data_IF_686467528745
#
_entry.id   IF_686467528745
#
_cell.length_a   1.000
_cell.length_b   1.000
_cell.length_c   1.000
_cell.angle_alpha   90.00
_cell.angle_beta   90.00
_cell.angle_gamma   90.00
#
_symmetry.space_group_name_H-M   'P 1'
#
loop_
_entity.id
_entity.type
_entity.pdbx_description
1 polymer ?
#
# COMPACT_ATOMS: atom_id res chain seq x y z
N UNK A 1 -20.34 2.41 -23.66
CA UNK A 1 -19.91 1.80 -22.27
C UNK A 1 -18.44 1.63 -22.01
N UNK A 2 -18.27 2.58 -20.63
CA UNK A 2 -16.39 1.97 -21.18
C UNK A 2 -15.77 0.65 -20.87
N UNK A 3 -15.02 -0.06 -21.66
CA UNK A 3 -14.67 -1.04 -21.15
C UNK A 3 -12.70 -0.96 -20.18
N UNK A 4 -13.22 -1.93 -19.74
CA UNK A 4 -11.96 -1.36 -18.72
C UNK A 4 -11.02 -2.84 -19.03
N UNK A 5 -9.69 -3.51 -18.90
CA UNK A 5 -8.25 -4.13 -19.12
C UNK A 5 -7.28 -4.33 -18.00
N UNK A 6 -6.98 -5.26 -18.39
CA UNK A 6 -5.96 -5.31 -16.67
C UNK A 6 -4.37 -4.74 -17.78
N UNK A 7 -3.78 -4.08 -16.82
CA UNK A 7 -2.88 -3.60 -16.63
C UNK A 7 -1.73 -4.15 -15.70
N UNK A 8 -0.27 -4.45 -16.38
CA UNK A 8 0.53 -5.32 -15.62
C UNK A 8 1.88 -4.29 -15.59
N UNK A 9 1.78 -3.53 -16.44
CA UNK A 9 2.70 -2.57 -16.21
C UNK A 9 2.35 -1.19 -16.28
N UNK A 10 3.48 -0.27 -15.79
CA UNK A 10 2.94 1.45 -15.68
C UNK A 10 2.57 1.64 -16.71
N UNK A 11 3.23 1.28 -18.05
CA UNK A 11 2.58 1.75 -19.23
C UNK A 11 1.85 1.52 -19.94
N UNK A 12 1.06 0.34 -19.38
CA UNK A 12 -0.32 -0.01 -19.56
C UNK A 12 -1.17 0.83 -19.25
N UNK A 13 -1.17 1.90 -18.38
CA UNK A 13 -2.05 2.79 -17.86
C UNK A 13 -1.96 3.59 -19.13
N UNK A 14 -1.23 4.23 -19.77
CA UNK A 14 -0.78 5.43 -20.50
C UNK A 14 -1.50 4.66 -22.11
N UNK A 15 -1.18 3.55 -22.30
CA UNK A 15 -2.10 3.01 -23.02
C UNK A 15 -3.38 2.58 -23.23
N UNK A 16 -3.79 1.98 -22.07
CA UNK A 16 -5.51 1.68 -22.02
C UNK A 16 -6.04 3.21 -21.90
N UNK A 17 -5.49 3.81 -21.39
CA UNK A 17 -6.12 5.50 -21.70
C UNK A 17 -6.67 6.35 -23.13
N UNK A 18 -5.17 5.56 -23.52
CA UNK A 18 -5.32 6.38 -25.06
C UNK A 18 -6.41 5.55 -25.47
N UNK A 19 -6.80 4.11 -25.77
CA UNK A 19 -7.66 3.15 -26.20
C UNK A 19 -8.93 3.29 -25.46
N UNK A 20 -9.63 4.40 -24.64
CA UNK A 20 -10.72 5.13 -23.98
C UNK A 20 -11.14 4.01 -23.21
N UNK A 21 -10.01 2.94 -22.31
CA UNK A 21 -10.21 2.24 -21.41
C UNK A 21 -10.26 2.52 -20.14
N UNK A 22 -10.73 2.14 -18.60
CA UNK A 22 -9.87 1.93 -17.89
C UNK A 22 -9.14 0.61 -17.46
N UNK A 23 -8.24 0.97 -16.60
CA UNK A 23 -7.32 0.35 -16.46
C UNK A 23 -7.30 -0.13 -14.80
N UNK A 24 -6.68 -1.28 -14.65
CA UNK A 24 -7.10 -1.47 -13.44
C UNK A 24 -5.80 -3.17 -12.94
N UNK A 25 -5.03 -3.08 -11.70
CA UNK A 25 -4.03 -3.84 -11.48
C UNK A 25 -4.82 -4.57 -10.17
N UNK A 26 -4.08 -5.57 -10.51
CA UNK A 26 -4.73 -6.90 -9.87
C UNK A 26 -3.63 -7.15 -8.54
N UNK A 27 -3.86 -7.01 -6.87
CA UNK A 27 -3.26 -7.34 -5.79
C UNK A 27 -3.97 -8.56 -5.28
N UNK A 28 -2.74 -9.54 -4.37
CA UNK A 28 -3.20 -10.23 -3.27
C UNK A 28 -3.09 -9.69 -1.97
N UNK A 29 -4.33 -9.51 -1.70
CA UNK A 29 -4.42 -9.35 0.05
C UNK A 29 -3.98 -10.71 0.69
N UNK A 30 -3.20 -11.04 1.63
CA UNK A 30 -2.80 -12.04 2.41
C UNK A 30 -1.85 -13.30 1.50
N UNK A 31 -0.64 -12.82 1.67
CA UNK A 31 0.38 -13.81 1.08
C UNK A 31 -0.17 -15.70 1.45
N UNK A 32 -0.68 -15.62 2.58
CA UNK A 32 -1.31 -16.98 2.92
C UNK A 32 -1.74 -18.05 1.45
N UNK A 33 -2.08 -17.53 0.37
CA UNK A 33 -2.65 -17.97 -0.83
C UNK A 33 -1.70 -18.48 -1.51
N UNK A 34 -0.07 -18.06 -1.00
CA UNK A 34 1.28 -18.68 -1.62
C UNK A 34 0.97 -20.39 -1.29
N UNK A 35 0.79 -20.73 0.19
CA UNK A 35 0.58 -21.83 0.55
C UNK A 35 2.52 -22.14 0.61
N UNK A 36 2.82 -23.34 0.59
CA UNK A 36 4.26 -23.82 1.32
C UNK A 36 5.05 -24.22 -0.17
N UNK A 37 4.51 -23.62 -1.64
CA UNK A 37 5.02 -23.95 -2.65
C UNK A 37 5.82 -22.37 -3.57
N UNK A 38 6.64 -21.94 -3.36
CA UNK A 38 6.93 -20.77 -4.29
C UNK A 38 6.24 -20.62 -6.12
N UNK A 39 6.30 -21.91 -6.32
CA UNK A 39 5.89 -21.49 -7.37
C UNK A 39 4.47 -21.08 -8.09
N UNK A 40 3.71 -21.04 -6.68
CA UNK A 40 2.38 -20.52 -6.85
C UNK A 40 2.81 -18.96 -6.84
N UNK A 41 3.90 -17.98 -7.13
CA UNK A 41 3.79 -16.32 -6.63
C UNK A 41 4.39 -16.66 -8.76
N UNK A 42 4.84 -17.69 -9.21
CA UNK A 42 5.11 -17.41 -10.56
C UNK A 42 4.03 -17.75 -11.15
N UNK A 43 3.10 -18.30 -10.37
CA UNK A 43 1.68 -18.55 -11.43
C UNK A 43 0.92 -17.27 -11.07
N UNK A 44 0.96 -16.58 -9.87
CA UNK A 44 0.05 -15.19 -9.36
C UNK A 44 0.94 -14.30 -10.73
N UNK A 45 2.08 -13.84 -10.78
CA UNK A 45 2.74 -13.42 -11.76
C UNK A 45 2.29 -13.49 -12.99
N UNK A 46 2.41 -14.83 -14.06
CA UNK A 46 1.67 -15.28 -14.94
C UNK A 46 0.39 -14.98 -15.15
N UNK A 47 -0.24 -14.89 -14.14
CA UNK A 47 -2.13 -14.11 -13.91
C UNK A 47 -2.53 -12.66 -14.17
N UNK A 48 -0.98 -12.22 -13.88
CA UNK A 48 -1.18 -10.38 -13.68
C UNK A 48 -0.67 -10.01 -12.62
N UNK A 49 -1.35 -10.46 -11.61
CA UNK A 49 -0.80 -9.97 -10.15
C UNK A 49 0.40 -8.97 -10.10
N UNK A 50 0.37 -7.72 -9.69
CA UNK A 50 1.58 -6.89 -9.64
C UNK A 50 1.94 -6.45 -8.13
N UNK A 51 1.25 -7.35 -7.02
CA UNK A 51 1.21 -6.48 -5.75
C UNK A 51 0.67 -7.80 -4.85
N UNK A 52 1.64 -8.21 -3.40
CA UNK A 52 1.08 -9.10 -2.62
C UNK A 52 1.23 -8.88 -1.13
N UNK A 53 0.13 -8.34 -0.45
CA UNK A 53 0.34 -8.37 0.65
C UNK A 53 0.90 -9.34 1.39
N UNK A 54 2.13 -9.45 2.62
CA UNK A 54 2.76 -10.50 3.00
C UNK A 54 1.17 -11.34 3.94
N UNK A 55 0.98 -10.70 4.95
CA UNK A 55 -0.31 -11.25 5.80
C UNK A 55 -1.08 -10.51 5.89
N UNK A 56 -2.24 -10.62 7.05
CA UNK A 56 -3.43 -9.87 7.40
C UNK A 56 -3.92 -9.78 8.51
N UNK A 57 -5.01 -10.19 9.29
CA UNK A 57 -5.33 -10.14 10.52
C UNK A 57 -4.03 -11.03 11.73
N UNK A 58 -3.24 -11.67 10.92
CA UNK A 58 -3.01 -13.07 11.80
C UNK A 58 -1.50 -13.49 10.82
N UNK A 59 -0.87 -14.02 12.16
CA UNK A 59 0.21 -14.83 11.82
C UNK A 59 0.03 -15.85 10.35
N UNK A 60 1.49 -15.75 9.71
CA UNK A 60 0.88 -16.95 8.65
C UNK A 60 2.33 -17.53 8.20
N UNK A 61 2.41 -19.05 7.52
CA UNK A 61 3.75 -19.21 7.49
C UNK A 61 4.89 -18.10 6.74
N UNK A 62 4.75 -16.96 6.21
CA UNK A 62 5.56 -15.96 5.68
C UNK A 62 6.32 -15.13 7.06
N UNK A 63 5.06 -14.21 7.72
CA UNK A 63 5.77 -13.41 8.32
C UNK A 63 4.23 -13.14 9.64
N UNK A 64 5.02 -12.52 11.08
CA UNK A 64 4.14 -11.61 11.38
C UNK A 64 3.08 -10.75 11.13
N UNK A 65 2.02 -10.83 11.85
CA UNK A 65 0.92 -9.70 11.17
C UNK A 65 0.86 -8.90 12.62
N UNK A 66 0.45 -7.04 11.91
CA UNK A 66 0.63 -6.49 13.48
C UNK A 66 -1.14 -6.44 14.17
N UNK A 67 -2.13 -7.36 13.98
CA UNK A 67 -3.23 -7.19 14.60
C UNK A 67 -3.34 -9.10 15.03
N UNK A 68 -2.05 -9.88 15.30
CA UNK A 68 -1.90 -11.30 15.80
C UNK A 68 -1.83 -10.86 17.53
N UNK A 69 -1.97 -11.77 17.95
CA UNK A 69 -1.93 -11.47 19.78
C UNK A 69 -0.41 -11.61 20.34
N UNK A 70 0.39 -12.43 19.36
CA UNK A 70 1.37 -12.91 19.63
C UNK A 70 2.66 -13.36 18.68
N UNK A 71 3.39 -13.27 18.79
CA UNK A 71 4.79 -12.78 17.68
C UNK A 71 5.19 -14.73 17.52
N UNK A 72 5.26 -15.07 16.04
CA UNK A 72 5.18 -16.22 15.95
C UNK A 72 7.01 -16.39 14.97
N UNK A 73 6.90 -15.37 14.54
CA UNK A 73 8.38 -15.59 13.83
C UNK A 73 9.05 -14.48 14.49
N UNK A 74 8.99 -13.18 14.98
CA UNK A 74 9.84 -12.25 15.55
C UNK A 74 10.05 -11.71 14.03
N UNK A 75 9.40 -11.62 13.11
CA UNK A 75 9.22 -11.08 11.86
C UNK A 75 9.18 -11.61 10.82
N UNK A 76 10.01 -12.02 9.76
CA UNK A 76 10.16 -13.16 8.55
C UNK A 76 10.58 -14.14 9.27
N UNK A 77 9.80 -15.30 8.81
CA UNK A 77 9.96 -17.13 8.54
C UNK A 77 10.92 -17.06 7.73
N UNK A 78 11.73 -18.22 8.12
CA UNK A 78 12.78 -18.79 6.84
C UNK A 78 11.97 -18.77 5.61
N UNK A 79 10.73 -19.21 5.47
CA UNK A 79 10.59 -19.34 4.24
C UNK A 79 9.89 -17.97 4.09
N UNK A 80 9.40 -16.98 4.23
CA UNK A 80 9.10 -15.76 4.24
C UNK A 80 10.75 -14.98 3.70
N UNK A 81 11.71 -15.02 4.24
CA UNK A 81 13.06 -14.98 3.42
C UNK A 81 12.93 -15.29 1.86
N UNK A 82 12.68 -16.76 1.80
CA UNK A 82 12.57 -16.94 0.49
C UNK A 82 11.22 -16.29 -0.42
N UNK A 83 10.43 -16.08 -0.20
CA UNK A 83 8.95 -15.73 -0.81
C UNK A 83 9.20 -13.66 -0.96
N UNK A 84 10.15 -13.14 0.24
CA UNK A 84 10.84 -12.02 -0.56
C UNK A 84 11.68 -11.88 -1.84
N UNK A 85 12.69 -12.78 -1.54
CA UNK A 85 13.30 -13.09 -2.81
C UNK A 85 12.88 -13.35 -3.75
N UNK A 86 11.92 -14.21 -3.81
CA UNK A 86 10.97 -14.54 -5.59
C UNK A 86 10.32 -13.34 -5.98
N UNK A 87 9.83 -12.46 -4.77
CA UNK A 87 8.70 -11.51 -5.35
C UNK A 87 9.52 -10.56 -6.16
N UNK A 88 10.98 -10.59 -5.69
CA UNK A 88 12.02 -9.43 -6.17
C UNK A 88 12.35 -9.82 -7.74
N UNK A 89 12.82 -11.14 -7.62
CA UNK A 89 13.28 -12.13 -8.93
C UNK A 89 12.13 -11.97 -9.90
N UNK A 90 10.94 -11.78 -9.47
CA UNK A 90 9.65 -11.93 -10.52
C UNK A 90 8.35 -10.13 -10.55
N UNK A 91 9.46 -9.43 -9.84
CA UNK A 91 8.82 -8.02 -10.73
C UNK A 91 7.80 -8.05 -9.90
N UNK A 92 7.86 -8.83 -8.55
CA UNK A 92 5.60 -8.02 -7.43
C UNK A 92 6.44 -7.06 -7.01
N UNK A 93 5.70 -6.60 -6.51
CA UNK A 93 5.87 -5.25 -4.88
C UNK A 93 5.55 -6.15 -3.65
N UNK A 94 6.05 -6.07 -3.07
CA UNK A 94 5.94 -6.42 -1.56
C UNK A 94 5.01 -5.66 -1.27
N UNK A 95 3.90 -5.98 -0.80
CA UNK A 95 3.10 -4.84 0.10
C UNK A 95 3.11 -5.42 1.80
N UNK A 96 3.39 -4.65 2.81
CA UNK A 96 3.70 -4.39 4.48
C UNK A 96 2.24 -4.08 4.78
N UNK A 97 1.03 -3.99 4.27
CA UNK A 97 0.17 -3.38 5.20
C UNK A 97 -0.25 -4.54 5.99
N UNK A 98 -0.94 -4.60 7.10
CA UNK A 98 -1.17 -5.72 8.04
C UNK A 98 0.37 -6.13 8.83
N UNK A 99 1.56 -5.89 8.13
CA UNK A 99 2.63 -6.40 8.62
C UNK A 99 2.95 -5.69 10.48
N UNK A 100 3.54 -7.08 10.78
CA UNK A 100 4.42 -6.64 12.06
C UNK A 100 5.19 -5.56 12.09
N UNK A 101 5.97 -4.55 13.15
CA UNK A 101 6.75 -3.69 12.73
C UNK A 101 8.32 -4.98 12.86
N UNK A 102 8.25 -6.00 13.81
CA UNK A 102 9.61 -6.46 12.72
C UNK A 102 9.46 -7.19 11.81
N UNK A 103 8.15 -7.09 11.02
CA UNK A 103 8.06 -7.70 9.76
C UNK A 103 8.22 -6.69 8.58
N UNK A 104 7.86 -5.67 9.36
CA UNK A 104 8.63 -4.24 8.23
C UNK A 104 9.91 -4.24 8.27
N UNK A 105 10.93 -4.07 9.42
CA UNK A 105 12.29 -4.13 9.52
C UNK A 105 12.95 -5.21 8.60
N UNK A 106 12.21 -6.27 8.40
CA UNK A 106 13.15 -7.75 8.54
C UNK A 106 12.77 -7.78 6.90
N UNK A 107 11.88 -7.20 5.97
CA UNK A 107 11.36 -7.07 4.86
C UNK A 107 12.64 -5.56 4.64
N UNK A 108 12.63 -4.75 5.39
CA UNK A 108 13.53 -3.88 4.10
C UNK A 108 14.89 -3.82 4.30
N UNK A 109 15.00 -4.82 5.14
CA UNK A 109 16.77 -5.42 5.20
C UNK A 109 17.03 -6.38 4.37
N UNK A 110 16.05 -7.74 3.53
CA UNK A 110 15.96 -8.43 2.81
C UNK A 110 15.62 -8.01 1.25
N UNK A 111 14.79 -7.36 1.10
CA UNK A 111 14.15 -6.86 -0.33
C UNK A 111 15.05 -5.75 -0.58
N UNK A 112 15.55 -6.15 -1.96
CA UNK A 112 16.08 -5.58 -3.12
C UNK A 112 15.56 -4.57 -4.03
N UNK A 113 14.11 -4.61 -3.83
CA UNK A 113 13.36 -3.30 -4.43
C UNK A 113 12.56 -2.63 -3.20
N UNK A 114 12.22 -1.76 -3.56
CA UNK A 114 11.28 -0.95 -3.10
C UNK A 114 9.98 -1.22 -2.82
N UNK A 115 9.31 -1.28 -1.70
CA UNK A 115 8.28 -2.05 -1.13
C UNK A 115 6.76 -0.77 -1.31
N UNK A 116 5.78 -1.09 -0.53
CA UNK A 116 4.49 -0.36 -0.13
C UNK A 116 3.82 -0.89 0.64
N UNK A 117 3.08 0.05 1.00
CA UNK A 117 2.21 -0.29 2.23
C UNK A 117 0.87 0.41 1.45
N UNK A 118 0.05 -0.71 0.90
CA UNK A 118 -1.15 0.03 0.35
C UNK A 118 -2.24 0.59 1.04
N UNK A 119 -2.20 0.29 2.42
CA UNK A 119 -3.37 0.89 3.00
C UNK A 119 -3.10 0.87 4.77
N UNK A 120 -2.27 2.25 4.90
CA UNK A 120 -1.90 2.18 6.42
C UNK A 120 -2.08 4.11 6.56
N UNK A 121 -2.12 4.25 7.89
CA UNK A 121 -2.31 5.69 8.36
C UNK A 121 -1.09 5.81 9.04
N UNK A 122 -0.94 7.07 9.86
CA UNK A 122 0.14 7.95 11.05
C UNK A 122 0.01 7.75 12.01
N UNK A 123 1.03 6.73 13.00
CA UNK A 123 1.01 6.46 14.19
C UNK A 123 0.79 7.40 15.03
N UNK A 124 1.59 9.01 14.17
CA UNK A 124 1.61 9.94 15.30
C UNK A 124 0.40 11.02 15.50
N UNK A 125 -0.37 10.44 14.56
CA UNK A 125 -1.58 11.17 14.25
C UNK A 125 -2.33 10.26 15.36
N UNK A 126 -2.22 8.90 15.30
CA UNK A 126 -3.90 8.47 15.98
C UNK A 126 -2.96 7.02 15.94
N UNK A 127 -2.43 6.65 17.51
CA UNK A 127 -1.90 5.12 17.74
C UNK A 127 -3.08 4.27 17.68
N UNK A 128 -2.60 3.20 16.66
CA UNK A 128 -3.09 2.25 15.76
C UNK A 128 -1.97 0.96 15.52
N UNK A 129 -2.26 0.03 15.53
CA UNK A 129 -1.67 -1.37 15.48
C UNK A 129 -1.13 -1.06 13.74
N UNK A 130 -2.05 -0.71 12.59
CA UNK A 130 -2.65 -0.92 11.71
C UNK A 130 -1.46 0.67 10.94
N UNK A 131 -1.21 1.41 11.55
CA UNK A 131 -0.42 2.72 11.41
C UNK A 131 1.29 2.59 11.66
N UNK A 132 1.52 3.19 10.88
CA UNK A 132 2.57 3.52 10.89
C UNK A 132 3.33 4.59 11.57
N UNK A 133 4.67 4.19 12.13
CA UNK A 133 5.91 5.38 13.31
C UNK A 133 5.92 6.19 12.12
N UNK A 134 6.64 7.23 11.99
CA UNK A 134 7.46 8.38 11.21
C UNK A 134 8.47 7.58 11.32
N UNK A 135 9.41 6.39 12.11
CA UNK A 135 10.60 6.12 11.90
C UNK A 135 10.45 5.02 10.79
N UNK A 136 9.15 4.55 10.60
CA UNK A 136 8.73 3.22 9.42
C UNK A 136 8.66 4.28 8.37
N UNK A 137 7.92 5.69 8.04
CA UNK A 137 7.89 6.22 6.87
C UNK A 137 9.18 6.72 6.61
N UNK A 138 10.15 7.73 7.36
CA UNK A 138 11.07 8.19 6.92
C UNK A 138 12.28 6.61 6.61
N UNK A 139 12.13 5.45 6.85
CA UNK A 139 12.75 4.43 6.56
C UNK A 139 12.07 3.83 5.17
N UNK A 140 10.73 3.60 4.88
CA UNK A 140 10.02 3.57 3.69
C UNK A 140 10.52 4.09 2.61
N UNK A 141 10.76 5.66 2.65
CA UNK A 141 11.15 6.42 1.82
C UNK A 141 12.49 6.59 1.49
N UNK A 142 13.46 5.84 2.51
CA UNK A 142 14.89 6.15 2.14
C UNK A 142 15.05 4.76 1.35
N UNK A 143 14.14 3.44 1.98
CA UNK A 143 13.88 2.70 0.95
C UNK A 143 13.71 2.73 -0.80
N UNK A 144 12.78 4.14 -0.74
CA UNK A 144 12.31 4.13 -2.22
C UNK A 144 11.27 3.65 -2.52
N UNK A 145 10.15 3.20 -1.02
CA UNK A 145 8.73 3.16 -1.52
C UNK A 145 7.90 4.25 -0.77
N UNK A 146 6.47 3.27 -1.12
CA UNK A 146 5.30 4.87 -1.28
C UNK A 146 4.35 3.87 0.20
N UNK A 147 4.28 4.69 0.78
CA UNK A 147 2.87 4.40 1.81
C UNK A 147 1.51 4.84 1.60
N UNK A 148 0.86 4.45 1.38
CA UNK A 148 -0.92 4.70 0.65
C UNK A 148 -2.03 5.27 2.12
N UNK A 149 -2.22 6.34 2.32
CA UNK A 149 -2.78 6.49 3.47
C UNK A 149 -3.89 5.94 3.41
N UNK A 150 -5.10 5.04 4.49
CA UNK A 150 -5.80 4.49 4.58
C UNK A 150 -7.25 5.45 4.87
N UNK A 151 -8.46 5.10 3.81
CA UNK A 151 -9.90 5.64 4.61
C UNK A 151 -11.16 4.43 5.44
N UNK A 152 -10.03 4.00 6.51
CA UNK A 152 -10.82 3.04 7.56
C UNK A 152 -10.93 3.98 9.10
N UNK A 153 -12.20 4.24 9.20
CA UNK A 153 -12.14 5.24 9.91
C UNK A 153 -11.63 4.40 11.24
N UNK A 154 -11.30 3.31 11.93
CA UNK A 154 -10.75 2.99 13.08
C UNK A 154 -9.41 3.32 13.33
N UNK A 155 -9.01 3.29 11.92
CA UNK A 155 -7.45 3.98 12.03
C UNK A 155 -7.11 5.52 12.02
N UNK A 156 -7.95 6.08 11.85
CA UNK A 156 -7.97 7.34 11.82
C UNK A 156 -8.20 8.11 12.99
N UNK A 157 -9.21 7.63 13.94
CA UNK A 157 -9.90 8.34 15.06
C UNK A 157 -10.01 7.55 16.33
N UNK A 158 -9.70 7.56 17.39
CA UNK A 158 -10.03 6.83 18.66
C UNK A 158 -11.51 6.47 18.45
N UNK A 159 -12.77 7.44 18.10
CA UNK A 159 -14.21 7.74 17.82
C UNK A 159 -14.67 7.52 16.12
N UNK A 160 -14.55 6.13 15.59
CA UNK A 160 -14.91 5.60 14.18
C UNK A 160 -15.68 6.47 13.82
N UNK A 161 -17.10 6.55 14.70
CA UNK A 161 -18.49 7.05 14.33
C UNK A 161 -18.42 8.73 14.24
N UNK A 162 -17.01 9.17 14.45
CA UNK A 162 -16.99 10.82 14.36
C UNK A 162 -15.82 10.89 12.77
N UNK A 163 -15.33 9.65 12.57
CA UNK A 163 -14.37 9.93 11.91
C UNK A 163 -14.85 10.87 10.37
N UNK A 164 -14.00 11.82 9.95
CA UNK A 164 -14.75 12.31 8.45
C UNK A 164 -13.06 12.40 7.63
N UNK A 165 -13.32 13.09 6.57
CA UNK A 165 -12.77 13.44 5.52
C UNK A 165 -10.95 14.22 6.10
N UNK A 166 -11.57 15.08 7.11
CA UNK A 166 -10.56 16.07 7.97
C UNK A 166 -9.93 15.30 8.91
N UNK A 167 -10.10 14.50 9.13
CA UNK A 167 -8.87 13.27 9.87
C UNK A 167 -8.25 12.50 9.28
N UNK A 168 -8.40 11.93 7.88
CA UNK A 168 -7.93 11.38 7.13
C UNK A 168 -7.20 12.12 6.24
N UNK A 169 -7.03 13.41 6.08
CA UNK A 169 -6.36 14.43 5.35
C UNK A 169 -5.22 15.06 6.98
N UNK A 170 -5.70 14.69 7.99
CA UNK A 170 -4.40 15.34 8.95
C UNK A 170 -3.42 13.84 8.88
N UNK A 171 -3.62 12.74 8.37
CA UNK A 171 -2.51 11.61 8.71
C UNK A 171 -2.05 11.67 7.50
N UNK A 172 -2.84 11.86 5.95
CA UNK A 172 -2.25 12.16 4.60
C UNK A 172 -1.54 13.17 5.08
N UNK A 173 -1.47 14.42 5.09
CA UNK A 173 -0.45 15.72 5.25
C UNK A 173 0.36 15.47 6.44
N UNK A 174 0.40 14.48 7.25
CA UNK A 174 1.32 14.22 8.36
C UNK A 174 2.75 13.24 7.37
N UNK A 175 2.13 12.25 6.86
CA UNK A 175 2.90 11.51 6.49
C UNK A 175 3.83 12.05 4.79
N UNK A 176 3.12 13.03 4.32
CA UNK A 176 3.93 13.21 3.22
C UNK A 176 4.76 14.67 3.78
N UNK A 177 4.74 15.27 5.11
CA UNK A 177 5.90 16.21 5.79
C UNK A 177 6.75 15.10 6.07
N UNK A 178 6.73 13.71 6.70
CA UNK A 178 6.94 12.77 7.39
C UNK A 178 8.20 12.07 6.08
N UNK A 179 7.37 11.19 5.36
CA UNK A 179 8.15 10.98 3.69
C UNK A 179 8.39 11.45 3.07
N UNK A 180 7.94 12.67 2.88
CA UNK A 180 8.10 13.42 1.46
C UNK A 180 7.08 12.78 0.45
N UNK A 181 7.06 14.19 -0.72
CA UNK A 181 5.41 13.89 -1.50
C UNK A 181 6.24 12.80 -2.73
N UNK A 182 7.25 12.34 -2.75
CA UNK A 182 7.43 11.19 -3.77
C UNK A 182 7.21 9.82 -2.74
N UNK A 183 6.37 9.58 -1.68
CA UNK A 183 6.84 8.51 -0.84
C UNK A 183 5.27 8.02 -0.36
N UNK A 184 4.07 8.90 -0.80
CA UNK A 184 3.09 9.25 -0.51
C UNK A 184 1.78 8.66 -1.29
N UNK A 185 0.65 7.72 -0.99
CA UNK A 185 -0.20 7.72 -1.95
C UNK A 185 -1.46 7.80 -1.10
N UNK A 186 -2.59 7.23 -2.00
CA UNK A 186 -4.27 6.81 -1.10
C UNK A 186 -4.41 5.77 -1.52
N UNK A 187 -4.65 4.88 -0.44
CA UNK A 187 -4.80 3.35 -0.13
C UNK A 187 -6.49 3.81 0.43
N UNK A 188 -7.66 3.96 -0.10
CA UNK A 188 -8.56 3.74 0.55
C UNK A 188 -9.51 2.66 1.52
N UNK A 189 -9.10 1.62 0.84
CA UNK A 189 -9.65 -0.11 1.27
C UNK A 189 -10.66 0.00 1.26
N UNK A 190 -12.02 0.62 0.49
CA UNK A 190 -13.22 0.72 0.46
C UNK A 190 -14.00 -1.11 0.56
N UNK A 191 -12.77 -2.13 -0.23
CA UNK A 191 -13.38 -3.31 -0.03
C UNK A 191 -13.01 -3.78 1.89
N UNK A 192 -12.58 -3.27 1.81
CA UNK A 192 -12.37 -3.96 3.36
C UNK A 192 -12.71 -3.01 4.44
N UNK A 193 -13.79 -2.06 4.26
CA UNK A 193 -14.33 -1.63 5.04
C UNK A 193 -13.70 0.07 5.37
N UNK A 194 -12.99 0.35 4.30
CA UNK A 194 -12.94 2.07 4.38
C UNK A 194 -13.68 2.53 4.04
N UNK A 195 -13.99 4.21 4.41
CA UNK A 195 -15.21 5.23 3.99
C UNK A 195 -15.19 6.02 5.53
N UNK A 196 -14.84 7.62 5.00
CA UNK A 196 -15.60 8.44 5.92
C UNK A 196 -16.76 9.37 5.58
N UNK A 197 -17.25 10.09 6.58
CA UNK A 197 -18.20 11.10 6.14
C UNK A 197 -17.50 12.07 5.16
N UNK A 198 -17.20 12.44 4.07
CA UNK A 198 -16.82 13.36 3.01
C UNK A 198 -16.12 12.32 1.83
N UNK A 199 -15.71 11.21 2.15
CA UNK A 199 -15.01 10.52 1.17
C UNK A 199 -15.63 8.59 1.46
N UNK A 200 -17.01 7.81 1.06
CA UNK A 200 -17.03 6.93 1.47
C UNK A 200 -17.36 6.18 -0.01
N UNK A 201 -16.36 6.77 -1.31
CA UNK A 201 -16.56 5.78 -2.72
C UNK A 201 -15.75 6.50 -3.54
N UNK A 202 -15.96 5.92 -4.60
CA UNK A 202 -15.02 6.55 -5.84
C UNK A 202 -15.60 7.97 -5.94
N UNK A 203 -16.85 8.64 -5.83
CA UNK A 203 -17.72 9.41 -6.22
C UNK A 203 -17.16 10.95 -5.47
N UNK A 204 -16.64 10.49 -4.38
CA UNK A 204 -16.00 11.11 -3.18
C UNK A 204 -14.58 11.23 -3.32
N UNK A 205 -13.44 10.83 -4.43
CA UNK A 205 -12.54 11.13 -4.37
C UNK A 205 -11.75 12.74 -4.30
N UNK A 206 -12.90 13.36 -5.54
CA UNK A 206 -12.48 14.69 -5.75
C UNK A 206 -12.58 15.65 -4.55
N UNK A 207 -13.10 15.07 -3.66
CA UNK A 207 -13.15 16.25 -2.37
C UNK A 207 -11.79 15.98 -1.48
N UNK A 208 -10.97 14.84 -1.49
CA UNK A 208 -9.43 14.91 -1.09
C UNK A 208 -8.54 15.53 -2.17
N UNK A 209 -8.62 15.55 -3.60
CA UNK A 209 -8.39 16.61 -4.53
C UNK A 209 -8.72 18.09 -4.09
N UNK A 210 -9.24 18.17 -3.63
CA UNK A 210 -10.14 19.91 -3.50
C UNK A 210 -9.35 20.20 -1.79
N UNK A 211 -9.33 19.08 -0.77
CA UNK A 211 -8.37 19.05 0.79
C UNK A 211 -6.92 19.32 0.01
N UNK A 212 -6.37 18.78 -0.93
CA UNK A 212 -5.17 18.88 -1.42
C UNK A 212 -4.43 20.06 -1.60
N UNK A 213 -5.66 20.40 -3.04
CA UNK A 213 -5.33 22.37 -3.49
C UNK A 213 -5.89 23.19 -2.13
N UNK A 214 -6.70 23.02 -1.44
CA UNK A 214 -7.00 24.01 -0.62
C UNK A 214 -5.35 24.21 0.53
N UNK A 215 -4.54 22.71 0.71
CA UNK A 215 -3.64 23.22 1.19
C UNK A 215 -2.26 23.69 0.67
N UNK A 216 -2.04 23.99 -0.44
CA UNK A 216 -1.21 24.28 -1.91
C UNK A 216 -0.62 23.81 -2.26
N UNK A 217 -0.95 22.20 -2.76
CA UNK A 217 0.05 21.32 -3.49
C UNK A 217 -0.77 21.51 -4.60
N UNK A 218 0.82 21.36 -5.43
CA UNK A 218 0.24 21.51 -7.03
C UNK A 218 -0.20 20.35 -7.57
N UNK A 219 -0.78 20.61 -8.96
CA UNK A 219 -1.35 19.87 -9.68
C UNK A 219 -0.48 18.28 -10.11
N UNK A 220 0.91 18.86 -10.32
CA UNK A 220 2.19 17.74 -9.61
C UNK A 220 2.45 16.51 -8.61
N UNK A 221 2.12 17.35 -7.50
CA UNK A 221 1.83 16.98 -5.78
C UNK A 221 0.96 16.06 -6.39
N UNK A 222 -0.42 15.91 -6.19
CA UNK A 222 -1.79 16.03 -6.49
C UNK A 222 -1.62 14.57 -7.79
N UNK A 223 -0.80 14.39 -8.69
CA UNK A 223 -0.73 13.59 -9.49
C UNK A 223 0.22 12.38 -8.57
N UNK A 224 1.29 12.71 -8.37
CA UNK A 224 2.01 12.10 -7.54
C UNK A 224 1.10 11.33 -6.26
N UNK A 225 0.23 12.02 -5.51
CA UNK A 225 -0.12 11.37 -4.61
C UNK A 225 -1.10 10.19 -5.05
N UNK A 226 -1.98 10.49 -6.00
CA UNK A 226 -2.99 9.75 -7.02
C UNK A 226 -2.13 8.62 -7.71
N UNK A 227 -1.50 8.40 -7.73
CA UNK A 227 -1.12 7.14 -8.18
C UNK A 227 0.34 7.12 -8.96
N UNK A 228 0.72 8.41 -9.31
CA UNK A 228 2.35 8.82 -9.93
C UNK A 228 3.30 8.25 -9.12
N UNK A 229 3.07 7.93 -7.36
CA UNK A 229 4.41 7.63 -6.67
C UNK A 229 3.92 6.11 -6.28
N UNK A 230 3.01 5.29 -6.58
CA UNK A 230 2.85 3.79 -6.64
C UNK A 230 3.49 3.17 -7.98
N UNK A 231 3.16 4.31 -9.07
CA UNK A 231 3.58 3.62 -10.49
C UNK A 231 4.88 3.56 -10.50
N UNK A 232 5.92 4.93 -10.15
CA UNK A 232 7.33 4.72 -10.24
C UNK A 232 7.80 3.37 -9.16
N UNK A 233 7.15 3.19 -8.25
CA UNK A 233 7.68 2.05 -7.02
C UNK A 233 7.74 0.84 -8.24
N UNK A 234 6.05 0.64 -8.82
CA UNK A 234 5.73 -1.04 -9.90
C UNK A 234 7.07 -0.96 -10.69
N UNK A 235 7.53 0.21 -11.39
CA UNK A 235 8.43 0.65 -12.54
C UNK A 235 9.86 -0.28 -11.92
N UNK A 236 10.36 0.30 -11.04
CA UNK A 236 11.63 0.42 -10.39
C UNK A 236 11.64 -1.11 -10.08
N UNK A 237 10.41 -1.66 -9.24
CA UNK A 237 10.63 -3.66 -9.07
C UNK A 237 10.93 -4.02 -10.41
N UNK A 238 9.82 -4.06 -11.69
CA UNK A 238 9.70 -4.77 -12.45
C UNK A 238 10.90 -4.46 -13.46
N UNK A 239 11.34 -3.39 -13.19
CA UNK A 239 12.97 -3.24 -14.10
C UNK A 239 14.36 -3.56 -13.33
N UNK A 240 14.15 -4.44 -12.32
CA UNK A 240 15.24 -4.90 -11.76
C UNK A 240 15.90 -6.52 -12.55
#
# INVERSE_FOLDING_TARGET
MCSSDLARTPDDLSRLKTEGKKAFYIGIENGYGIGKDLKNITRFHDAGVTYITLCHTRNNDICDSSSDTTARWNGLSPYGRKVVKEMNRLGIMIDLSHAAESTFWDVLKYSKAPVIVSHSSASAIYRHDRNLTDEQLRALAAHGGVAQACLVDEFLNPDAKKTNLTDFMKHLLHMVEVAGIDHVGIGSDFDGGGGVKGCNGDNDFINITVRLLEHGFTETDIAKIWGGNFLRVMKQVQTK
#
